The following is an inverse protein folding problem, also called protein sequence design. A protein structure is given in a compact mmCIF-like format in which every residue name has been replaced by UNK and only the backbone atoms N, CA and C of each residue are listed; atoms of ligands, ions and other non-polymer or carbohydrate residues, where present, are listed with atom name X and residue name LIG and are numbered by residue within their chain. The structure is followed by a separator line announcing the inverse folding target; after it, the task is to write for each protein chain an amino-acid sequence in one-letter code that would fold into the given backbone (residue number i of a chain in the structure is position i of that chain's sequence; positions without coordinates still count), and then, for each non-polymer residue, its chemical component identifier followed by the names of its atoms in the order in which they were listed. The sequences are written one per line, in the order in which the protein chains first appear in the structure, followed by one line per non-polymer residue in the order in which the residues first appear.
data_IF_352768510050
#
_entry.id   IF_352768510050
#
_cell.length_a   1.000
_cell.length_b   1.000
_cell.length_c   1.000
_cell.angle_alpha   90.00
_cell.angle_beta   90.00
_cell.angle_gamma   90.00
#
_symmetry.space_group_name_H-M   'P 1'
#
loop_
_entity.id
_entity.type
_entity.pdbx_description
1 polymer ?
#
# COMPACT_ATOMS: atom_id res chain seq x y z
N UNK A 1 11.92 -12.36 10.03
CA UNK A 1 11.10 -11.13 10.05
C UNK A 1 10.20 -11.37 9.58
N UNK A 2 8.62 -10.86 10.48
CA UNK A 2 7.46 -11.21 9.87
C UNK A 2 6.97 -10.71 9.02
N UNK A 3 5.83 -11.25 8.29
CA UNK A 3 5.17 -10.96 7.02
C UNK A 3 4.01 -10.82 7.34
N UNK A 4 3.21 -10.14 6.96
CA UNK A 4 1.70 -8.99 7.10
C UNK A 4 1.36 -9.05 5.64
N UNK A 5 -0.10 -8.89 5.37
CA UNK A 5 -0.92 -8.50 4.31
C UNK A 5 -0.98 -7.72 4.38
N UNK A 6 -0.39 -6.34 3.24
CA UNK A 6 -0.75 -5.23 3.36
C UNK A 6 -1.90 -4.17 3.26
N UNK A 7 -3.26 -4.88 3.01
CA UNK A 7 -4.20 -4.37 3.31
C UNK A 7 -5.13 -4.98 4.44
N UNK A 8 -5.16 -5.94 4.79
CA UNK A 8 -5.83 -6.30 6.31
C UNK A 8 -4.59 -6.04 7.32
N UNK A 9 -3.35 -6.26 7.37
CA UNK A 9 -2.65 -6.38 8.55
C UNK A 9 -2.56 -7.57 9.20
N UNK A 10 -2.72 -8.87 8.62
CA UNK A 10 -2.64 -10.06 9.18
C UNK A 10 -1.42 -10.61 9.24
N UNK A 11 -1.50 -11.67 9.77
CA UNK A 11 0.33 -12.42 9.61
C UNK A 11 -0.13 -12.90 8.67
N UNK A 12 1.05 -13.20 7.80
CA UNK A 12 1.09 -14.88 6.56
C UNK A 12 2.38 -15.11 6.97
N UNK A 13 2.37 -16.06 7.47
CA UNK A 13 3.32 -17.54 7.63
C UNK A 13 4.23 -17.57 6.25
N UNK A 14 3.47 -17.90 5.16
CA UNK A 14 3.65 -18.55 4.35
C UNK A 14 3.26 -17.42 2.30
N UNK A 15 3.82 -16.40 2.17
CA UNK A 15 3.57 -15.36 1.61
C UNK A 15 3.80 -16.11 0.43
N UNK A 16 2.88 -16.25 -0.52
CA UNK A 16 2.31 -16.88 -2.43
C UNK A 16 3.42 -15.70 -3.44
N UNK A 17 4.87 -15.55 -3.45
CA UNK A 17 5.30 -14.87 -4.14
C UNK A 17 5.26 -14.76 -5.86
N UNK A 18 4.10 -16.09 -6.10
CA UNK A 18 4.05 -16.16 -7.66
C UNK A 18 2.75 -14.95 -7.41
N UNK A 19 1.72 -14.76 -6.65
CA UNK A 19 0.52 -14.18 -6.94
C UNK A 19 1.14 -12.15 -6.04
N UNK A 20 2.20 -12.52 -5.80
CA UNK A 20 2.50 -10.72 -5.41
C UNK A 20 4.29 -10.52 -5.03
N UNK A 21 4.54 -9.76 -4.56
CA UNK A 21 5.82 -9.45 -3.87
C UNK A 21 5.89 -9.01 -2.48
N UNK A 22 6.98 -8.86 -1.84
CA UNK A 22 7.34 -8.76 -0.43
C UNK A 22 8.07 -7.30 -0.64
N UNK A 23 8.08 -6.32 0.38
CA UNK A 23 8.67 -5.13 0.74
C UNK A 23 9.02 -5.35 2.03
N UNK A 24 9.92 -4.05 2.41
CA UNK A 24 10.28 -3.75 4.10
C UNK A 24 8.76 -2.62 4.51
N UNK A 25 8.65 -3.04 5.78
CA UNK A 25 8.09 -1.86 5.91
C UNK A 25 8.26 -2.16 7.83
N UNK A 26 7.28 -0.89 8.03
CA UNK A 26 7.52 -0.97 10.01
C UNK A 26 5.95 -0.96 10.48
N UNK A 27 5.57 -1.82 11.25
CA UNK A 27 4.48 -2.07 11.68
C UNK A 27 4.15 -1.39 13.20
N UNK A 28 3.30 -0.47 13.64
CA UNK A 28 2.83 -0.38 14.71
C UNK A 28 2.36 -1.46 15.73
N UNK A 29 3.41 -1.59 16.94
CA UNK A 29 2.98 -2.21 17.53
C UNK A 29 2.46 -1.85 19.32
N UNK A 30 2.99 -1.02 19.41
CA UNK A 30 2.37 -0.26 20.50
C UNK A 30 2.84 1.29 21.01
N UNK A 31 2.75 1.21 22.01
CA UNK A 31 3.32 2.57 22.96
C UNK A 31 3.74 2.01 24.53
N UNK A 32 5.07 2.95 24.63
CA UNK A 32 5.89 2.83 25.48
C UNK A 32 5.85 4.11 26.43
N UNK A 33 5.71 4.11 27.70
CA UNK A 33 5.90 5.29 28.60
C UNK A 33 7.24 5.15 28.93
N UNK A 34 7.58 6.39 28.52
CA UNK A 34 9.25 6.76 28.92
C UNK A 34 8.99 7.70 29.51
N UNK A 35 9.48 7.28 30.91
CA UNK A 35 10.09 8.18 31.98
C UNK A 35 11.29 9.94 31.89
N UNK A 36 10.92 10.68 31.86
CA UNK A 36 12.07 11.60 31.94
C UNK A 36 13.31 11.45 33.01
N UNK A 37 14.67 11.72 32.35
CA UNK A 37 15.82 11.05 33.59
C UNK A 37 15.71 12.43 34.43
N UNK A 38 15.88 12.29 35.88
CA UNK A 38 16.19 13.01 36.88
C UNK A 38 14.28 13.12 37.44
N UNK A 39 13.65 12.30 37.08
CA UNK A 39 12.29 12.19 37.71
C UNK A 39 11.90 11.30 38.40
N UNK A 40 10.91 10.81 39.10
CA UNK A 40 10.55 10.03 39.78
C UNK A 40 10.19 8.63 38.99
N UNK A 41 11.54 7.88 39.03
CA UNK A 41 11.07 6.45 38.08
C UNK A 41 11.13 5.39 39.29
N UNK A 42 10.99 5.67 40.18
CA UNK A 42 10.57 4.45 41.32
C UNK A 42 8.89 4.16 40.78
N UNK A 43 9.30 2.44 40.83
CA UNK A 43 7.98 1.75 40.66
C UNK A 43 6.79 2.07 41.58
N UNK A 44 5.41 2.45 41.31
CA UNK A 44 5.07 2.54 40.21
C UNK A 44 5.66 4.11 39.83
N UNK A 45 5.85 4.38 38.30
CA UNK A 45 6.62 5.68 38.09
C UNK A 45 6.03 6.53 37.72
N UNK A 46 5.51 7.96 39.04
CA UNK A 46 5.02 9.01 39.18
C UNK A 46 5.88 10.53 38.26
N UNK A 47 6.73 9.88 37.80
CA UNK A 47 7.75 11.00 36.84
C UNK A 47 6.84 11.36 35.86
N UNK A 48 7.49 12.38 35.40
CA UNK A 48 6.79 13.11 34.16
C UNK A 48 7.26 12.24 32.94
N UNK A 49 6.61 12.20 32.29
CA UNK A 49 7.16 10.99 31.19
C UNK A 49 5.83 11.37 29.83
N UNK A 50 6.61 11.01 28.32
CA UNK A 50 5.98 10.87 27.36
C UNK A 50 5.77 9.51 26.90
N UNK A 51 4.59 9.17 25.81
CA UNK A 51 4.09 8.41 25.32
C UNK A 51 5.10 7.63 23.80
N UNK A 52 6.14 6.89 23.80
CA UNK A 52 6.86 6.43 22.61
C UNK A 52 6.23 5.56 21.91
N UNK A 53 5.70 5.55 20.58
CA UNK A 53 5.56 4.66 19.94
C UNK A 53 6.45 4.25 19.75
N UNK A 54 5.99 2.79 19.39
CA UNK A 54 7.44 1.33 19.44
C UNK A 54 6.52 0.50 17.62
N UNK A 55 7.69 0.71 16.83
CA UNK A 55 7.16 -0.05 15.63
C UNK A 55 8.31 -1.14 15.92
N UNK A 56 7.67 -2.17 14.73
CA UNK A 56 8.31 -3.72 14.77
C UNK A 56 8.82 -3.97 13.34
N UNK A 57 10.31 -3.88 12.76
CA UNK A 57 10.41 -4.09 11.46
C UNK A 57 9.80 -5.10 10.93
N UNK A 58 8.47 -5.23 9.84
CA UNK A 58 8.33 -6.70 8.98
C UNK A 58 8.33 -6.69 7.75
N UNK A 59 7.97 -7.45 6.86
CA UNK A 59 7.64 -7.56 5.41
C UNK A 59 6.47 -7.25 5.18
N UNK A 60 5.82 -6.55 4.34
CA UNK A 60 4.34 -6.40 3.71
C UNK A 60 4.36 -7.47 2.21
N UNK A 61 3.31 -8.10 2.48
CA UNK A 61 3.14 -8.76 0.70
C UNK A 61 2.01 -8.07 0.68
N UNK A 62 2.34 -7.24 -0.90
CA UNK A 62 1.48 -6.85 -1.92
C UNK A 62 0.67 -7.92 -3.14
N UNK A 63 -0.64 -8.42 -3.11
CA UNK A 63 -0.79 -8.88 -4.51
C UNK A 63 -0.48 -8.21 -5.72
N UNK A 64 -0.35 -9.14 -6.51
CA UNK A 64 -0.25 -8.52 -8.06
C UNK A 64 -1.70 -7.93 -8.11
N UNK A 65 -1.45 -6.37 -8.71
CA UNK A 65 -2.83 -6.03 -9.49
C UNK A 65 -2.99 -6.01 -10.71
N UNK A 66 -4.16 -5.98 -11.08
CA UNK A 66 -3.84 -6.19 -12.38
C UNK A 66 -3.25 -5.11 -13.64
N UNK A 67 -2.09 -5.26 -14.22
CA UNK A 67 -1.36 -4.52 -15.65
C UNK A 67 0.10 -4.16 -14.34
N UNK A 68 0.24 -5.14 -13.37
CA UNK A 68 1.24 -4.43 -11.99
C UNK A 68 2.35 -5.49 -12.66
N UNK A 69 2.14 -6.38 -12.50
CA UNK A 69 3.35 -7.76 -13.01
C UNK A 69 4.17 -7.42 -14.10
N UNK A 70 5.38 -7.72 -13.69
CA UNK A 70 6.49 -7.14 -14.56
C UNK A 70 6.25 -8.17 -15.94
N UNK A 71 6.24 -7.44 -16.57
CA UNK A 71 6.24 -7.98 -18.24
C UNK A 71 5.21 -8.27 -19.11
N UNK A 72 3.64 -7.97 -18.34
CA UNK A 72 2.01 -7.75 -18.37
C UNK A 72 2.31 -6.21 -19.17
N UNK A 73 1.54 -5.80 -20.42
CA UNK A 73 1.41 -4.64 -20.58
C UNK A 73 0.13 -3.98 -19.41
N UNK A 74 0.15 -2.76 -18.97
CA UNK A 74 -1.29 -2.50 -18.00
C UNK A 74 -2.28 -2.55 -19.05
N UNK A 75 -3.45 -3.01 -18.69
CA UNK A 75 -4.60 -3.06 -19.25
C UNK A 75 -4.85 -1.58 -19.48
N UNK A 76 -5.87 -1.13 -20.83
CA UNK A 76 -5.66 0.32 -20.94
C UNK A 76 -6.94 0.29 -19.52
N UNK A 77 -6.43 1.48 -19.05
CA UNK A 77 -7.71 1.84 -18.25
C UNK A 77 -9.46 2.28 -19.42
N UNK A 78 -10.21 2.49 -17.81
CA UNK A 78 -11.50 2.50 -18.49
C UNK A 78 -11.33 4.09 -19.24
N UNK A 79 -10.44 4.79 -18.56
CA UNK A 79 -10.53 6.06 -19.52
C UNK A 79 -9.89 6.32 -21.03
N UNK A 80 -8.81 5.26 -21.43
CA UNK A 80 -8.43 5.14 -22.50
C UNK A 80 -9.51 4.30 -23.47
N UNK A 81 -9.76 3.25 -22.78
CA UNK A 81 -10.85 2.96 -23.67
C UNK A 81 -11.93 3.44 -23.72
N UNK A 82 -12.55 4.38 -22.81
CA UNK A 82 -13.44 5.48 -23.03
C UNK A 82 -13.17 6.44 -24.91
N UNK A 83 -11.74 6.95 -24.06
CA UNK A 83 -11.48 7.72 -25.43
C UNK A 83 -11.36 7.55 -26.49
N UNK A 84 -10.74 6.00 -26.66
CA UNK A 84 -10.94 4.86 -27.55
C UNK A 84 -11.82 4.96 -28.67
N UNK A 85 -13.09 4.72 -28.03
CA UNK A 85 -14.50 4.90 -28.69
C UNK A 85 -15.12 6.10 -28.88
N UNK A 86 -14.85 7.06 -27.88
CA UNK A 86 -14.96 8.58 -28.54
C UNK A 86 -14.68 8.90 -29.95
N UNK A 87 -13.08 8.76 -30.18
CA UNK A 87 -12.59 8.79 -31.46
C UNK A 87 -13.08 8.33 -32.71
N UNK A 88 -13.29 6.95 -31.93
CA UNK A 88 -13.92 6.15 -33.07
C UNK A 88 -15.53 6.73 -33.92
N UNK A 89 -15.95 7.07 -32.74
CA UNK A 89 -17.63 8.08 -32.80
C UNK A 89 -17.41 9.19 -33.85
N UNK A 90 -16.29 9.93 -33.06
CA UNK A 90 -15.76 10.94 -33.70
C UNK A 90 -15.50 11.34 -35.12
N UNK A 91 -14.48 9.40 -35.54
CA UNK A 91 -14.37 9.81 -36.89
C UNK A 91 -15.31 9.30 -37.80
N UNK A 92 -16.35 8.35 -37.13
CA UNK A 92 -17.23 7.68 -38.08
C UNK A 92 -18.35 8.97 -38.12
N UNK A 93 -18.28 9.77 -37.73
CA UNK A 93 -19.34 10.94 -37.85
C UNK A 93 -18.59 11.95 -38.41
N UNK A 94 -17.48 12.60 -38.65
CA UNK A 94 -16.81 13.29 -39.30
C UNK A 94 -16.80 12.81 -40.55
N UNK A 95 -16.50 11.09 -41.29
CA UNK A 95 -16.94 10.78 -42.47
C UNK A 95 -18.53 11.06 -43.28
N UNK A 96 -19.33 10.66 -41.91
CA UNK A 96 -20.59 10.73 -42.21
C UNK A 96 -20.93 12.34 -42.65
N UNK A 97 -20.37 13.41 -42.19
CA UNK A 97 -20.63 14.94 -42.17
C UNK A 97 -19.63 15.60 -43.52
N UNK A 98 -18.43 14.42 -44.25
CA UNK A 98 -18.04 15.03 -45.23
C UNK A 98 -17.01 16.37 -44.81
N UNK A 99 -16.63 16.09 -43.40
CA UNK A 99 -15.82 17.04 -42.98
C UNK A 99 -14.34 16.47 -42.95
N UNK A 100 -13.54 16.28 -44.16
CA UNK A 100 -12.36 16.01 -44.10
C UNK A 100 -11.54 17.09 -42.88
#
# INVERSE_FOLDING_TARGET
MKTYDEKTFELIENPDLSAGYTYPGKRYVGTERVILRGTVALYPPSGLGYDKPVYEDCLFFHPWEPGEKPGTDPQPSDVETRLANLEDQLTATKILLGVE
#
